data_IF_492743582182
#
_entry.id   IF_492743582182
#
_cell.length_a   1.000
_cell.length_b   1.000
_cell.length_c   1.000
_cell.angle_alpha   90.00
_cell.angle_beta   90.00
_cell.angle_gamma   90.00
#
_symmetry.space_group_name_H-M   'P 1'
#
loop_
_entity.id
_entity.type
_entity.pdbx_description
1 polymer ?
#
# COMPACT_ATOMS: atom_id res chain seq x y z
N UNK A 1 14.18 -1.99 12.50
CA UNK A 1 12.97 -1.70 12.08
C UNK A 1 12.55 -0.20 11.13
N UNK A 2 12.17 -0.50 9.96
CA UNK A 2 11.62 0.57 9.22
C UNK A 2 10.32 0.35 8.39
N UNK A 3 9.45 1.16 8.49
CA UNK A 3 8.22 1.21 7.86
C UNK A 3 8.22 2.04 6.73
N UNK A 4 7.51 1.74 5.62
CA UNK A 4 6.92 2.35 4.23
C UNK A 4 5.38 2.08 4.16
N UNK A 5 4.91 3.30 3.93
CA UNK A 5 3.76 3.59 3.89
C UNK A 5 3.17 4.04 2.25
N UNK A 6 1.65 3.30 1.76
CA UNK A 6 1.61 3.47 0.68
C UNK A 6 -0.13 3.55 0.79
N UNK A 7 -0.59 4.58 0.00
CA UNK A 7 -1.56 4.63 -0.32
C UNK A 7 -2.30 4.69 -1.55
N UNK A 8 -2.76 4.36 -2.42
CA UNK A 8 -2.87 4.51 -3.67
C UNK A 8 -4.90 3.98 -3.99
N UNK A 9 -5.61 4.76 -4.76
CA UNK A 9 -7.15 5.16 -5.54
C UNK A 9 -7.54 3.72 -6.03
N UNK A 10 -6.50 2.78 -6.37
CA UNK A 10 -6.59 1.66 -7.35
C UNK A 10 -5.35 0.57 -7.27
N UNK A 11 -6.24 -0.61 -6.82
CA UNK A 11 -5.46 -1.88 -6.08
C UNK A 11 -3.77 -1.82 -7.51
N UNK A 12 -4.51 -1.97 -8.47
CA UNK A 12 -2.96 -2.18 -9.39
C UNK A 12 -2.14 -0.87 -9.14
N UNK A 13 -2.38 -0.02 -9.16
CA UNK A 13 -1.69 1.32 -9.00
C UNK A 13 -0.63 1.27 -7.62
N UNK A 14 -1.37 0.37 -6.17
CA UNK A 14 -1.02 0.25 -5.13
C UNK A 14 0.03 -1.47 -5.32
N UNK A 15 -0.12 -2.21 -5.88
CA UNK A 15 0.62 -3.38 -6.39
C UNK A 15 2.23 -2.90 -7.25
N UNK A 16 1.98 -2.04 -8.00
CA UNK A 16 2.95 -1.47 -8.56
C UNK A 16 4.05 -0.93 -7.73
N UNK A 17 3.78 0.19 -6.79
CA UNK A 17 4.04 1.03 -6.11
C UNK A 17 4.88 -0.03 -5.09
N UNK A 18 4.27 -0.91 -4.36
CA UNK A 18 4.60 -1.83 -3.24
C UNK A 18 6.23 -2.64 -4.16
N UNK A 19 6.05 -3.14 -5.39
CA UNK A 19 6.78 -3.80 -6.56
C UNK A 19 7.94 -3.00 -6.82
N UNK A 20 7.62 -2.16 -6.68
CA UNK A 20 8.85 -0.99 -7.19
C UNK A 20 9.83 -0.66 -5.96
N UNK A 21 9.31 -0.39 -4.67
CA UNK A 21 9.96 -0.65 -3.71
C UNK A 21 10.41 -1.60 -3.13
N UNK A 22 9.87 -3.21 -3.50
CA UNK A 22 10.75 -3.97 -3.05
C UNK A 22 11.59 -4.26 -3.75
N UNK A 23 11.38 -4.12 -5.26
CA UNK A 23 12.76 -4.17 -5.91
C UNK A 23 13.88 -3.28 -5.55
N UNK A 24 13.97 -2.53 -4.78
CA UNK A 24 15.37 -1.65 -4.65
C UNK A 24 15.22 -1.57 -2.85
N UNK A 25 14.80 -2.14 -1.98
CA UNK A 25 14.99 -1.93 -0.90
C UNK A 25 15.78 -2.71 -0.23
N UNK A 26 17.67 -2.75 0.61
CA UNK A 26 18.26 -3.13 0.95
C UNK A 26 18.38 -3.64 2.07
N UNK A 27 17.60 -4.56 2.44
CA UNK A 27 16.93 -5.01 3.53
C UNK A 27 16.28 -6.14 3.38
N UNK A 28 15.60 -6.93 4.61
CA UNK A 28 14.56 -7.82 4.55
C UNK A 28 13.48 -7.22 4.77
N UNK A 29 12.59 -7.70 4.01
CA UNK A 29 10.68 -7.75 4.37
C UNK A 29 10.43 -8.54 5.47
N UNK A 30 9.84 -7.97 6.50
CA UNK A 30 9.61 -8.56 7.82
C UNK A 30 7.98 -9.02 7.94
N UNK A 31 7.25 -7.91 7.56
CA UNK A 31 5.60 -7.87 6.72
C UNK A 31 4.99 -7.22 6.33
N UNK A 32 4.23 -7.72 5.41
CA UNK A 32 3.39 -6.49 4.32
C UNK A 32 1.53 -6.45 5.48
N UNK A 33 1.67 -5.48 5.68
CA UNK A 33 -0.01 -5.26 6.26
C UNK A 33 -1.05 -4.44 5.14
N UNK A 34 -2.24 -5.29 4.86
CA UNK A 34 -3.17 -4.41 3.54
C UNK A 34 -4.29 -4.14 4.02
N UNK A 35 -4.91 -3.15 3.72
CA UNK A 35 -6.16 -2.66 4.24
C UNK A 35 -7.08 -1.81 2.89
N UNK A 36 -8.39 -2.19 2.97
CA UNK A 36 -9.20 -1.07 2.25
C UNK A 36 -10.08 -0.55 2.73
N UNK A 37 -10.01 0.59 2.43
CA UNK A 37 -11.00 1.90 2.92
C UNK A 37 -12.10 1.99 1.48
N UNK A 38 -13.43 2.47 1.94
CA UNK A 38 -14.67 2.56 0.92
C UNK A 38 -15.14 3.89 1.11
N UNK A 39 -15.44 4.67 1.05
CA UNK A 39 -16.07 5.95 1.18
C UNK A 39 -16.95 6.38 -0.08
N UNK A 40 -18.60 6.24 0.76
CA UNK A 40 -19.60 6.71 -0.33
C UNK A 40 -19.96 8.06 -0.36
N UNK A 41 -19.88 8.79 -1.05
CA UNK A 41 -20.37 10.35 -1.40
C UNK A 41 -21.31 10.27 -2.20
N UNK A 42 -22.98 9.99 -2.12
CA UNK A 42 -24.11 10.58 -2.79
C UNK A 42 -23.98 9.26 -3.41
N UNK A 43 -23.52 9.26 -5.31
CA UNK A 43 -23.52 8.54 -5.60
C UNK A 43 -22.06 7.37 -6.27
N UNK A 44 -21.27 8.23 -5.43
CA UNK A 44 -19.77 7.87 -5.84
C UNK A 44 -18.96 7.21 -5.03
N UNK A 45 -18.75 6.01 -5.26
CA UNK A 45 -17.34 5.20 -4.33
C UNK A 45 -16.13 5.38 -4.60
N UNK A 46 -15.69 5.92 -3.26
CA UNK A 46 -14.10 6.31 -3.01
C UNK A 46 -13.44 5.43 -2.85
N UNK A 47 -12.64 4.39 -3.36
CA UNK A 47 -11.92 3.47 -2.48
C UNK A 47 -10.90 3.99 -2.33
N UNK A 48 -9.85 3.47 -1.17
CA UNK A 48 -8.63 3.92 -1.00
C UNK A 48 -7.97 2.78 -0.09
N UNK A 49 -6.70 2.13 -0.80
CA UNK A 49 -5.82 1.24 -0.51
C UNK A 49 -5.04 1.23 -0.17
N UNK A 50 -4.78 0.90 1.17
CA UNK A 50 -3.70 1.18 1.71
C UNK A 50 -2.63 -0.05 2.08
N UNK A 51 -1.00 0.08 2.39
CA UNK A 51 -0.93 -0.81 2.61
C UNK A 51 0.98 0.09 3.45
N UNK A 52 1.48 -1.19 4.54
CA UNK A 52 2.59 -0.94 5.38
C UNK A 52 3.29 -1.98 4.91
N UNK A 53 4.81 -1.68 4.57
CA UNK A 53 5.22 -2.70 4.72
C UNK A 53 6.38 -2.25 5.61
N UNK A 54 7.26 -3.59 6.50
CA UNK A 54 7.78 -3.15 7.97
C UNK A 54 9.03 -4.05 7.40
N UNK A 55 9.79 -3.57 7.19
CA UNK A 55 11.39 -3.66 6.73
C UNK A 55 12.74 -3.37 8.06
N UNK A 56 13.78 -4.15 7.56
CA UNK A 56 15.16 -3.96 8.41
C UNK A 56 15.89 -2.91 7.99
#
# INVERSE_FOLDING_TARGET
MKVKMFDEGHEKDLEAAINNFLNTVNGDIIDIKYSVAISVFGEEQVYCFTAMVIYS
#
